data_IF_614028816954
#
_entry.id   IF_614028816954
#
_cell.length_a   1.000
_cell.length_b   1.000
_cell.length_c   1.000
_cell.angle_alpha   90.00
_cell.angle_beta   90.00
_cell.angle_gamma   90.00
#
_symmetry.space_group_name_H-M   'P 1'
#
loop_
_entity.id
_entity.type
_entity.pdbx_description
1 polymer ?
#
# COMPACT_ATOMS: atom_id res chain seq x y z
N UNK A 1 -17.09 -58.87 -60.09
CA UNK A 1 -16.14 -57.82 -59.72
C UNK A 1 -17.36 -56.88 -58.83
N UNK A 2 -16.90 -56.96 -57.41
CA UNK A 2 -17.43 -56.81 -56.45
C UNK A 2 -16.22 -55.64 -55.76
N UNK A 3 -16.21 -54.43 -54.58
CA UNK A 3 -16.07 -53.57 -54.99
C UNK A 3 -14.43 -53.22 -53.94
N UNK A 4 -13.52 -51.97 -53.62
CA UNK A 4 -13.26 -51.69 -52.37
C UNK A 4 -13.74 -50.33 -51.88
N UNK A 5 -14.34 -50.58 -49.98
CA UNK A 5 -14.51 -50.01 -49.60
C UNK A 5 -13.83 -49.04 -48.87
N UNK A 6 -13.90 -47.72 -48.83
CA UNK A 6 -13.25 -46.86 -47.62
C UNK A 6 -13.19 -46.99 -46.83
N UNK A 7 -12.24 -47.07 -45.88
CA UNK A 7 -11.91 -47.70 -44.44
C UNK A 7 -11.87 -45.96 -44.02
N UNK A 8 -13.24 -46.35 -43.29
CA UNK A 8 -13.13 -45.53 -41.86
C UNK A 8 -11.27 -46.25 -41.02
N UNK A 9 -11.40 -45.20 -40.71
CA UNK A 9 -10.47 -44.89 -39.78
C UNK A 9 -10.26 -44.89 -38.72
N UNK A 10 -10.55 -45.38 -37.19
CA UNK A 10 -10.80 -45.25 -36.20
C UNK A 10 -9.64 -44.92 -35.45
N UNK A 11 -9.32 -43.72 -34.94
CA UNK A 11 -8.09 -43.06 -34.32
C UNK A 11 -8.41 -43.47 -32.70
N UNK A 12 -7.83 -44.74 -32.52
CA UNK A 12 -7.62 -45.59 -31.01
C UNK A 12 -6.61 -44.70 -30.09
N UNK A 13 -7.64 -44.10 -29.61
CA UNK A 13 -6.99 -43.80 -27.89
C UNK A 13 -5.46 -44.98 -27.48
N UNK A 14 -4.27 -44.29 -27.65
CA UNK A 14 -3.21 -44.80 -27.28
C UNK A 14 -3.20 -43.88 -25.80
N UNK A 15 -3.05 -44.17 -24.84
CA UNK A 15 -2.86 -43.91 -23.44
C UNK A 15 -1.48 -43.44 -23.57
N UNK A 16 -0.66 -42.53 -23.30
CA UNK A 16 0.70 -42.14 -22.84
C UNK A 16 0.93 -42.23 -21.41
N UNK A 17 2.20 -42.63 -20.36
CA UNK A 17 1.77 -42.44 -19.23
C UNK A 17 2.22 -41.27 -18.41
N UNK A 18 0.95 -40.66 -18.01
CA UNK A 18 1.44 -39.35 -17.13
C UNK A 18 2.88 -39.78 -16.32
N UNK A 19 3.97 -38.98 -16.26
CA UNK A 19 4.91 -38.94 -15.01
C UNK A 19 4.48 -38.07 -14.29
N UNK A 20 3.67 -37.97 -13.31
CA UNK A 20 3.66 -37.46 -11.70
C UNK A 20 4.77 -37.12 -11.33
N UNK A 21 5.52 -36.15 -11.40
CA UNK A 21 6.27 -35.54 -10.36
C UNK A 21 6.09 -34.79 -8.96
N UNK A 22 5.85 -36.36 -8.14
CA UNK A 22 5.16 -35.92 -6.92
C UNK A 22 6.49 -35.23 -5.76
N UNK A 23 6.05 -33.89 -5.68
CA UNK A 23 6.65 -32.83 -4.77
C UNK A 23 6.33 -33.28 -3.51
N UNK A 24 6.91 -33.79 -2.55
CA UNK A 24 6.80 -34.05 -1.42
C UNK A 24 6.23 -32.93 -0.56
N UNK A 25 5.13 -32.39 0.26
CA UNK A 25 5.07 -31.43 0.53
C UNK A 25 5.01 -32.27 2.53
N UNK A 26 5.92 -31.28 3.93
CA UNK A 26 5.85 -31.88 4.80
C UNK A 26 4.61 -31.40 5.35
N UNK A 27 3.64 -32.78 5.71
CA UNK A 27 2.73 -32.68 6.75
C UNK A 27 3.22 -32.31 8.19
N UNK A 28 2.81 -30.96 8.98
CA UNK A 28 3.06 -31.09 10.15
C UNK A 28 1.55 -31.30 10.64
N UNK A 29 1.53 -32.36 11.26
CA UNK A 29 0.35 -33.16 12.18
C UNK A 29 0.43 -32.79 13.74
N UNK A 30 -0.35 -31.62 14.12
CA UNK A 30 -0.27 -31.48 15.16
C UNK A 30 -0.54 -32.67 16.20
N UNK A 31 -0.24 -33.69 17.14
CA UNK A 31 -0.54 -34.83 17.77
C UNK A 31 -0.81 -33.80 18.90
N UNK A 32 -2.03 -34.11 19.74
CA UNK A 32 -2.29 -33.73 21.28
C UNK A 32 -1.64 -34.74 22.25
N UNK A 33 -0.71 -34.44 23.14
CA UNK A 33 -0.02 -34.74 23.78
C UNK A 33 -1.16 -34.65 25.14
N UNK A 34 -2.14 -35.89 25.39
CA UNK A 34 -2.43 -36.03 26.96
C UNK A 34 -1.60 -36.61 28.06
N UNK A 35 -1.75 -35.53 29.37
CA UNK A 35 -1.01 -36.55 30.51
C UNK A 35 -1.71 -35.66 31.37
N UNK A 36 -2.59 -36.30 31.89
CA UNK A 36 -2.62 -37.22 33.64
C UNK A 36 -2.66 -35.97 34.37
N UNK A 37 -3.49 -35.48 35.28
CA UNK A 37 -4.30 -35.56 36.52
C UNK A 37 -2.64 -35.47 37.49
N UNK A 38 -3.16 -34.62 38.89
CA UNK A 38 -2.89 -34.74 39.80
C UNK A 38 -3.66 -34.56 40.68
N UNK A 39 -4.24 -35.08 41.70
CA UNK A 39 -5.69 -34.35 42.69
C UNK A 39 -5.08 -33.67 43.72
N UNK A 40 -5.28 -32.52 44.49
CA UNK A 40 -5.21 -32.18 45.69
C UNK A 40 -6.80 -31.45 46.05
N UNK A 41 -7.13 -31.81 47.40
CA UNK A 41 -8.36 -31.36 47.68
C UNK A 41 -8.52 -30.03 48.83
N UNK A 42 -9.59 -29.75 48.92
CA UNK A 42 -10.19 -28.87 49.82
C UNK A 42 -9.56 -27.47 51.08
N UNK A 43 -10.59 -26.25 50.69
CA UNK A 43 -11.38 -25.42 51.39
C UNK A 43 -12.13 -24.43 50.73
N UNK A 44 -13.55 -24.22 50.96
CA UNK A 44 -14.44 -23.68 51.38
C UNK A 44 -14.70 -21.75 51.22
N UNK A 45 -15.74 -21.84 51.19
CA UNK A 45 -17.00 -20.62 51.34
C UNK A 45 -15.96 -18.67 51.34
N UNK A 46 -16.35 -18.48 50.64
CA UNK A 46 -17.22 -17.43 50.99
C UNK A 46 -17.82 -16.11 49.63
N UNK A 47 -18.83 -16.24 49.76
CA UNK A 47 -19.81 -14.93 48.58
C UNK A 47 -19.56 -13.74 49.55
N UNK A 48 -18.76 -12.72 48.79
CA UNK A 48 -18.93 -11.34 48.70
C UNK A 48 -19.21 -10.64 47.67
N UNK A 49 -20.40 -10.28 47.61
CA UNK A 49 -21.13 -9.15 46.67
C UNK A 49 -19.96 -7.76 47.12
N UNK A 50 -19.42 -7.46 46.46
CA UNK A 50 -18.90 -5.97 46.13
C UNK A 50 -19.62 -5.01 44.79
N UNK A 51 -20.55 -3.93 44.94
CA UNK A 51 -20.86 -2.48 44.72
C UNK A 51 -19.76 -1.92 44.89
N UNK A 52 -18.65 -1.78 43.64
CA UNK A 52 -17.84 -0.35 44.07
C UNK A 52 -18.31 0.50 42.64
N UNK A 53 -18.83 1.88 43.07
CA UNK A 53 -18.67 2.73 42.18
C UNK A 53 -17.74 3.84 42.03
N UNK A 54 -17.37 4.03 40.48
CA UNK A 54 -16.25 4.81 40.45
C UNK A 54 -16.52 5.35 39.31
N UNK A 55 -15.66 6.86 38.99
CA UNK A 55 -16.47 7.96 38.32
C UNK A 55 -16.20 7.78 37.41
N UNK A 56 -17.50 8.65 36.42
CA UNK A 56 -17.26 8.97 35.21
C UNK A 56 -15.92 9.94 34.86
N UNK A 57 -15.06 9.10 34.02
CA UNK A 57 -13.72 9.48 33.49
C UNK A 57 -14.29 10.53 32.70
N UNK A 58 -13.74 11.96 32.67
CA UNK A 58 -14.04 12.71 30.98
C UNK A 58 -12.91 11.88 30.07
N UNK A 59 -13.20 11.41 29.34
CA UNK A 59 -12.57 11.57 28.04
C UNK A 59 -11.81 12.74 27.56
N UNK A 60 -10.65 12.92 27.96
CA UNK A 60 -10.16 14.05 27.87
C UNK A 60 -8.88 13.37 26.32
N UNK A 61 -9.15 13.63 25.24
CA UNK A 61 -8.68 13.25 24.13
C UNK A 61 -6.59 13.47 24.27
N UNK A 62 -6.06 12.46 24.38
CA UNK A 62 -4.82 12.92 24.43
C UNK A 62 -4.48 11.14 23.20
N UNK A 63 -4.10 11.88 22.43
CA UNK A 63 -3.56 11.19 20.78
C UNK A 63 -2.66 11.87 20.21
N UNK A 64 -2.77 13.20 20.74
CA UNK A 64 -1.80 14.42 19.48
C UNK A 64 -0.18 13.74 19.89
N UNK A 65 0.22 13.57 21.26
CA UNK A 65 1.74 13.28 22.02
C UNK A 65 2.29 12.14 20.94
N UNK A 66 1.84 11.05 20.90
CA UNK A 66 2.16 9.74 20.32
C UNK A 66 2.20 9.77 18.57
N UNK A 67 1.64 10.46 17.89
CA UNK A 67 1.77 10.58 16.65
C UNK A 67 3.32 11.43 16.68
N UNK A 68 3.07 12.57 16.92
CA UNK A 68 4.16 13.54 17.12
C UNK A 68 5.64 12.54 16.97
N UNK A 69 5.88 12.10 18.06
CA UNK A 69 6.77 11.38 18.83
C UNK A 69 7.54 10.42 17.44
N UNK A 70 6.69 9.92 16.62
CA UNK A 70 6.50 8.96 15.91
C UNK A 70 6.95 9.78 13.96
N UNK A 71 6.32 11.14 14.11
CA UNK A 71 6.68 12.22 13.03
C UNK A 71 8.21 12.49 12.69
N UNK A 72 8.41 12.68 14.61
CA UNK A 72 9.57 12.95 14.33
C UNK A 72 10.56 12.08 14.14
N UNK A 73 10.43 10.96 14.42
CA UNK A 73 11.54 9.87 14.14
C UNK A 73 11.72 9.89 12.95
N UNK A 74 10.28 9.80 12.21
CA UNK A 74 10.35 9.28 10.37
C UNK A 74 11.29 10.82 10.13
N UNK A 75 11.21 11.91 10.28
CA UNK A 75 12.17 13.41 9.84
C UNK A 75 13.64 13.01 10.17
N UNK A 76 14.00 12.67 11.38
CA UNK A 76 14.93 12.27 11.60
C UNK A 76 15.45 11.00 10.81
N UNK A 77 15.47 9.96 10.41
CA UNK A 77 15.60 9.18 9.20
C UNK A 77 15.52 9.40 8.15
N UNK A 78 14.43 10.47 7.53
CA UNK A 78 15.10 11.77 6.35
C UNK A 78 15.81 12.30 6.21
N UNK A 79 16.28 13.06 7.43
CA UNK A 79 17.17 14.35 7.45
C UNK A 79 18.58 13.37 7.47
N UNK A 80 18.37 12.01 7.44
CA UNK A 80 20.27 11.38 7.81
C UNK A 80 20.33 10.77 6.71
N UNK A 81 18.98 11.09 5.58
CA UNK A 81 19.28 10.40 4.44
C UNK A 81 19.18 8.55 4.31
N UNK A 82 19.01 8.03 5.47
CA UNK A 82 18.32 7.06 5.46
C UNK A 82 17.11 6.27 5.10
N UNK A 83 16.71 6.50 3.58
CA UNK A 83 15.49 6.60 3.24
C UNK A 83 14.50 4.89 3.81
N UNK A 84 15.40 4.02 3.78
CA UNK A 84 15.16 2.34 3.77
C UNK A 84 14.62 2.64 5.59
N UNK A 85 15.09 3.25 6.71
CA UNK A 85 14.20 2.93 7.43
C UNK A 85 13.19 4.34 7.86
N UNK A 86 13.36 5.28 7.09
CA UNK A 86 12.14 6.32 6.55
C UNK A 86 10.86 5.33 6.02
N UNK A 87 11.38 4.19 5.27
CA UNK A 87 10.14 3.65 4.63
C UNK A 87 9.60 2.74 5.40
N UNK A 88 10.54 2.07 6.30
CA UNK A 88 10.24 0.81 7.65
C UNK A 88 9.00 1.92 9.21
N UNK A 89 9.68 2.97 8.90
CA UNK A 89 9.21 3.89 9.85
C UNK A 89 7.41 5.01 9.29
N UNK A 90 7.94 4.56 7.83
CA UNK A 90 6.35 5.09 7.37
C UNK A 90 5.36 4.19 7.28
N UNK A 91 5.47 3.30 7.06
CA UNK A 91 4.79 1.51 6.70
C UNK A 91 4.40 1.58 8.80
N UNK A 92 4.95 1.78 9.44
CA UNK A 92 4.46 1.48 10.89
C UNK A 92 3.70 2.76 11.43
N UNK A 93 3.87 4.00 10.87
CA UNK A 93 3.25 5.20 10.67
C UNK A 93 1.64 4.76 10.60
N UNK A 94 1.42 4.43 9.29
CA UNK A 94 0.45 4.07 8.46
C UNK A 94 -0.52 3.24 9.25
N UNK A 95 0.12 1.95 10.08
CA UNK A 95 -0.22 0.97 10.36
C UNK A 95 -1.02 1.61 11.71
N UNK A 96 -0.13 2.49 12.83
CA UNK A 96 -0.84 2.97 13.94
C UNK A 96 -1.66 3.81 13.56
N UNK A 97 -1.79 4.74 12.60
CA UNK A 97 -2.90 5.72 12.29
C UNK A 97 -4.13 5.22 11.70
N UNK A 98 -4.16 3.83 10.91
CA UNK A 98 -5.64 3.54 10.70
C UNK A 98 -5.64 2.23 11.64
N UNK A 99 -5.14 2.72 13.10
CA UNK A 99 -6.01 1.65 14.12
C UNK A 99 -5.62 0.69 14.68
N UNK A 100 -5.98 0.53 16.03
CA UNK A 100 -5.92 -0.89 16.92
C UNK A 100 -5.48 -2.41 15.87
N UNK A 101 -6.78 -2.27 15.29
CA UNK A 101 -6.86 -3.68 14.65
C UNK A 101 -6.28 -4.08 13.36
N UNK A 102 -5.24 -2.43 12.79
CA UNK A 102 -4.41 -2.62 11.56
C UNK A 102 -3.09 -2.92 12.66
N UNK A 103 -2.63 -2.50 13.64
CA UNK A 103 -1.60 -2.49 14.41
C UNK A 103 -1.53 -4.18 15.44
N UNK A 104 -2.54 -4.61 15.37
CA UNK A 104 -2.50 -6.09 15.85
C UNK A 104 -2.21 -7.44 14.69
N UNK A 105 -2.46 -6.67 13.07
CA UNK A 105 -2.07 -7.35 12.45
C UNK A 105 -0.56 -6.99 11.98
N UNK A 106 -0.15 -5.94 11.58
CA UNK A 106 0.72 -5.43 11.36
C UNK A 106 0.59 -5.30 10.14
N UNK A 107 -0.42 -4.52 9.28
CA UNK A 107 -0.44 -4.18 7.74
C UNK A 107 -1.98 -3.58 7.94
N UNK A 108 -2.01 -3.05 7.07
CA UNK A 108 -3.05 -1.87 6.66
C UNK A 108 -4.12 -2.52 5.45
N UNK A 109 -5.45 -2.51 5.73
CA UNK A 109 -5.90 -2.70 4.94
C UNK A 109 -6.68 -1.35 4.11
N UNK A 110 -6.96 -1.19 2.55
CA UNK A 110 -7.30 -0.04 1.84
C UNK A 110 -8.77 0.63 2.22
N UNK A 111 -9.98 -0.67 3.11
CA UNK A 111 -10.95 0.05 3.74
C UNK A 111 -10.47 0.51 4.88
N UNK A 112 -8.98 0.58 5.63
CA UNK A 112 -9.21 1.27 6.51
C UNK A 112 -8.31 2.67 6.35
N UNK A 113 -7.51 2.78 5.25
CA UNK A 113 -7.11 3.93 5.04
C UNK A 113 -7.88 5.24 4.99
N UNK A 114 -9.34 5.39 5.08
CA UNK A 114 -10.34 6.11 5.22
C UNK A 114 -10.33 7.00 6.59
N UNK A 115 -9.81 5.73 7.34
CA UNK A 115 -9.64 6.23 8.49
C UNK A 115 -8.57 7.39 9.61
N UNK A 116 -7.39 7.35 8.29
CA UNK A 116 -6.25 8.26 8.60
C UNK A 116 -6.68 9.23 8.76
N UNK A 117 -6.17 10.38 9.14
CA UNK A 117 -6.36 11.87 9.22
C UNK A 117 -5.47 12.55 7.91
N UNK A 118 -6.69 13.13 6.87
CA UNK A 118 -5.35 13.73 5.88
C UNK A 118 -4.49 14.93 6.16
N UNK A 119 -4.53 15.28 7.17
CA UNK A 119 -3.21 16.17 8.00
C UNK A 119 -2.03 15.13 8.14
N UNK A 120 -2.24 13.88 9.02
CA UNK A 120 -1.61 12.85 9.17
C UNK A 120 -0.48 12.45 8.24
N UNK A 121 -1.54 12.25 7.15
CA UNK A 121 -1.09 12.05 5.81
C UNK A 121 -0.25 12.85 5.08
N UNK A 122 -0.39 14.41 5.40
CA UNK A 122 0.23 15.35 4.58
C UNK A 122 1.37 15.65 5.50
N UNK A 123 1.30 15.88 6.58
CA UNK A 123 2.44 15.61 7.30
C UNK A 123 3.39 14.25 6.81
N UNK A 124 3.33 13.24 6.82
CA UNK A 124 4.20 12.21 5.93
C UNK A 124 4.97 12.56 4.70
N UNK A 125 3.81 13.12 3.76
CA UNK A 125 4.03 13.21 2.75
C UNK A 125 5.20 14.65 2.52
N UNK A 126 4.93 15.62 3.03
CA UNK A 126 5.73 16.70 3.26
C UNK A 126 7.25 16.35 3.57
N UNK A 127 7.09 15.82 4.82
CA UNK A 127 8.62 15.42 5.15
C UNK A 127 9.27 14.57 3.58
N UNK A 128 8.38 13.68 3.25
CA UNK A 128 9.16 12.76 2.00
C UNK A 128 9.59 14.12 1.36
N UNK A 129 8.68 15.01 0.60
CA UNK A 129 8.89 15.80 -0.13
C UNK A 129 10.25 16.86 0.31
N UNK A 130 10.21 17.00 1.75
CA UNK A 130 11.10 18.05 2.05
C UNK A 130 12.48 17.39 1.99
N UNK A 131 13.20 16.65 2.37
CA UNK A 131 13.98 15.20 2.20
C UNK A 131 14.75 14.73 1.06
N UNK A 132 13.69 14.64 0.10
CA UNK A 132 14.05 14.31 -1.32
C UNK A 132 14.27 15.32 -1.97
N UNK A 133 14.25 16.61 -2.26
CA UNK A 133 13.69 17.85 -3.05
C UNK A 133 13.01 17.57 -4.26
N UNK A 134 11.59 17.14 -3.44
CA UNK A 134 10.39 16.91 -4.09
C UNK A 134 10.44 15.93 -4.72
N UNK A 135 11.42 14.77 -4.79
CA UNK A 135 11.22 13.65 -5.40
C UNK A 135 10.37 12.11 -5.21
N UNK A 136 10.20 12.09 -3.83
CA UNK A 136 9.66 11.07 -3.32
C UNK A 136 8.18 12.12 -2.53
N UNK A 137 7.75 10.93 -2.20
CA UNK A 137 6.54 11.30 -1.40
C UNK A 137 5.23 10.29 -2.08
N UNK A 138 3.91 10.33 -1.37
CA UNK A 138 2.55 9.73 -2.08
C UNK A 138 1.92 10.57 -3.29
N UNK A 139 2.14 12.35 -3.19
CA UNK A 139 1.44 13.22 -3.90
C UNK A 139 2.45 13.57 -4.99
N UNK A 140 3.53 13.16 -5.34
CA UNK A 140 4.55 12.78 -5.92
C UNK A 140 3.71 11.70 -6.73
N UNK A 141 3.79 10.08 -6.37
CA UNK A 141 3.21 9.16 -6.91
C UNK A 141 2.14 9.16 -7.36
N UNK A 142 1.15 10.03 -6.47
CA UNK A 142 0.30 10.51 -7.08
C UNK A 142 -0.25 11.17 -8.58
N UNK A 143 0.66 12.41 -8.65
CA UNK A 143 0.73 13.08 -9.99
C UNK A 143 1.35 11.80 -11.04
N UNK A 144 2.31 11.04 -10.45
CA UNK A 144 2.74 10.21 -11.80
C UNK A 144 1.81 9.36 -12.18
N UNK A 145 0.77 8.44 -11.31
CA UNK A 145 -0.40 7.97 -11.24
C UNK A 145 -1.17 8.31 -12.56
N UNK A 146 -1.79 9.55 -12.27
CA UNK A 146 -2.96 10.06 -12.88
C UNK A 146 -2.38 10.69 -14.27
N UNK A 147 -1.41 11.67 -14.07
CA UNK A 147 -0.66 12.56 -15.53
C UNK A 147 -0.40 11.66 -16.11
N UNK A 148 1.35 10.62 -15.57
CA UNK A 148 2.18 10.01 -16.77
C UNK A 148 1.24 8.47 -16.97
N UNK A 149 0.92 8.00 -16.17
CA UNK A 149 0.84 6.43 -16.04
C UNK A 149 -1.43 6.73 -16.29
N UNK A 150 -2.25 7.45 -16.42
CA UNK A 150 -2.97 7.43 -16.85
C UNK A 150 -4.76 6.64 -15.94
N UNK A 151 -3.79 6.38 -14.57
CA UNK A 151 -4.59 6.07 -13.78
C UNK A 151 -4.39 4.05 -13.82
N UNK A 152 -3.23 4.04 -14.65
CA UNK A 152 -2.83 2.44 -15.49
C UNK A 152 -1.67 2.01 -14.10
N UNK A 153 -1.90 1.34 -12.84
CA UNK A 153 -0.74 0.27 -11.95
C UNK A 153 0.79 0.02 -12.70
N UNK A 154 0.36 -0.42 -14.21
CA UNK A 154 1.75 -1.47 -14.64
C UNK A 154 2.49 -0.37 -15.15
N UNK A 155 2.11 0.51 -16.06
CA UNK A 155 2.64 1.53 -16.47
C UNK A 155 3.14 2.71 -15.13
N UNK A 156 2.87 2.72 -13.92
CA UNK A 156 3.17 3.86 -12.74
C UNK A 156 4.28 2.42 -12.36
N UNK A 157 4.08 1.10 -11.91
CA UNK A 157 5.19 0.49 -11.48
C UNK A 157 6.35 0.45 -12.58
N UNK A 158 6.30 0.69 -13.43
CA UNK A 158 7.37 0.92 -14.51
C UNK A 158 8.13 2.13 -14.30
N UNK A 159 7.36 3.44 -14.19
CA UNK A 159 8.13 4.67 -14.12
C UNK A 159 8.63 4.83 -12.60
N UNK A 160 7.73 3.96 -11.92
CA UNK A 160 8.76 4.46 -10.45
C UNK A 160 9.48 3.51 -10.16
N UNK A 161 9.91 2.55 -11.48
CA UNK A 161 11.25 1.22 -10.93
C UNK A 161 10.69 0.19 -9.70
N UNK A 162 9.48 -0.10 -9.82
CA UNK A 162 9.17 -0.96 -8.90
C UNK A 162 8.86 -2.05 -9.69
N UNK A 163 8.93 -2.36 -11.27
CA UNK A 163 9.34 -3.37 -11.87
C UNK A 163 10.71 -3.09 -12.75
N UNK A 164 11.41 -4.28 -13.25
CA UNK A 164 12.39 -4.25 -13.92
C UNK A 164 12.40 -4.56 -15.01
N UNK A 165 12.44 -3.66 -15.93
CA UNK A 165 13.11 -4.74 -17.46
C UNK A 165 13.70 -5.99 -17.67
N UNK A 166 13.17 -7.01 -18.19
CA UNK A 166 14.32 -7.97 -18.45
C UNK A 166 14.89 -8.01 -19.61
N UNK A 167 16.43 -8.13 -19.71
CA UNK A 167 17.02 -8.54 -20.73
C UNK A 167 16.63 -9.26 -21.60
N UNK A 168 15.94 -9.30 -22.02
CA UNK A 168 15.43 -10.70 -22.75
C UNK A 168 14.70 -10.05 -24.29
N UNK A 169 14.67 -10.79 -25.52
CA UNK A 169 14.40 -10.81 -26.85
C UNK A 169 12.87 -10.15 -26.98
N UNK A 170 11.90 -10.62 -26.02
CA UNK A 170 10.88 -10.02 -25.64
C UNK A 170 10.31 -8.94 -24.50
N UNK A 171 10.09 -8.03 -24.60
CA UNK A 171 9.94 -6.76 -23.09
C UNK A 171 8.90 -7.49 -22.43
N UNK A 172 9.93 -7.86 -21.38
CA UNK A 172 9.35 -8.42 -20.10
C UNK A 172 9.30 -7.83 -18.94
N UNK A 173 8.99 -7.71 -18.28
CA UNK A 173 8.63 -6.91 -17.05
C UNK A 173 8.92 -7.84 -15.58
N UNK A 174 9.34 -7.91 -14.34
CA UNK A 174 9.25 -8.46 -13.72
C UNK A 174 9.22 -7.71 -12.08
N UNK A 175 8.24 -7.64 -11.35
CA UNK A 175 8.50 -6.81 -9.92
C UNK A 175 9.81 -6.57 -9.48
N UNK A 176 9.89 -6.04 -8.72
CA UNK A 176 11.07 -6.19 -7.57
C UNK A 176 11.31 -6.61 -6.62
N UNK A 177 12.03 -7.73 -6.47
CA UNK A 177 12.26 -8.27 -4.57
C UNK A 177 12.73 -7.65 -3.62
N UNK A 178 11.36 -6.76 -2.67
CA UNK A 178 11.99 -6.52 -1.11
C UNK A 178 13.14 -7.11 -0.73
N UNK A 179 13.79 -6.70 0.10
CA UNK A 179 14.48 -4.82 0.20
C UNK A 179 15.32 -4.63 -0.91
N UNK A 180 16.21 -5.90 -1.30
CA UNK A 180 17.43 -5.52 -2.14
C UNK A 180 17.53 -4.96 -3.44
N UNK A 181 16.47 -5.28 -4.33
CA UNK A 181 16.34 -4.50 -5.44
C UNK A 181 16.06 -3.35 -5.41
N UNK A 182 15.48 -2.43 -4.48
CA UNK A 182 15.02 -0.86 -4.29
C UNK A 182 16.21 -0.20 -4.49
N UNK A 183 15.43 0.97 -4.54
CA UNK A 183 17.01 2.07 -4.47
C UNK A 183 16.75 2.64 -3.82
N UNK A 184 17.56 2.96 -2.72
CA UNK A 184 17.62 3.49 -1.03
C UNK A 184 18.29 5.08 -0.80
N UNK A 185 18.76 5.32 -2.51
CA UNK A 185 19.59 6.61 -1.99
C UNK A 185 18.74 7.87 -3.35
N UNK A 186 19.26 8.54 -2.79
CA UNK A 186 18.50 10.06 -3.61
C UNK A 186 19.86 10.28 -4.73
N UNK A 187 19.60 9.51 -6.12
CA UNK A 187 20.77 10.32 -6.71
C UNK A 187 19.71 10.34 -8.31
N UNK A 188 20.43 10.52 -9.19
CA UNK A 188 19.76 10.88 -10.57
C UNK A 188 19.10 9.40 -10.99
N UNK A 189 19.79 8.29 -10.89
CA UNK A 189 18.88 7.33 -11.48
C UNK A 189 17.89 6.90 -10.76
N UNK A 190 17.61 7.32 -9.49
CA UNK A 190 16.47 6.68 -8.75
C UNK A 190 15.30 7.49 -9.09
N UNK A 191 14.40 6.77 -9.63
CA UNK A 191 13.18 7.27 -10.73
C UNK A 191 12.23 8.33 -9.42
N UNK A 192 11.15 8.89 -10.03
CA UNK A 192 10.73 10.06 -9.23
C UNK A 192 9.30 9.32 -8.81
N UNK A 193 9.07 9.70 -7.51
CA UNK A 193 8.01 8.49 -6.82
C UNK A 193 8.00 7.33 -6.57
N UNK A 194 9.72 6.63 -6.26
CA UNK A 194 10.44 5.59 -6.04
C UNK A 194 9.81 5.29 -4.71
N UNK A 195 9.83 6.59 -3.88
CA UNK A 195 9.25 5.85 -2.35
C UNK A 195 8.40 7.29 -2.13
N UNK A 196 7.54 6.36 -0.74
CA UNK A 196 7.82 5.44 0.08
C UNK A 196 7.23 4.66 -0.70
N UNK A 197 7.77 3.13 -0.28
CA UNK A 197 7.07 2.07 -0.86
C UNK A 197 5.55 1.56 -0.55
N UNK A 198 4.55 1.07 -0.84
CA UNK A 198 3.51 0.64 -0.64
C UNK A 198 3.37 -1.03 -0.70
N UNK A 199 2.77 -2.14 -0.32
CA UNK A 199 3.21 -2.99 -0.69
C UNK A 199 2.08 -3.85 -1.12
N UNK A 200 1.87 -4.06 -2.65
CA UNK A 200 1.00 -4.40 -3.41
C UNK A 200 0.73 -6.00 -3.41
N UNK A 201 1.28 -6.71 -2.68
CA UNK A 201 1.42 -8.50 -2.68
C UNK A 201 -0.03 -8.80 -2.59
N UNK A 202 -0.75 -7.79 -2.29
CA UNK A 202 -2.53 -8.21 -1.87
C UNK A 202 -3.71 -7.68 -2.98
N UNK A 203 -2.63 -6.98 -3.76
CA UNK A 203 -3.24 -6.40 -4.58
C UNK A 203 -3.29 -4.56 -4.51
N UNK A 204 -3.51 -3.80 -5.52
CA UNK A 204 -3.51 -2.55 -5.66
C UNK A 204 -4.43 -1.54 -5.11
N UNK A 205 -5.25 -1.95 -4.55
CA UNK A 205 -6.58 -1.09 -3.95
C UNK A 205 -5.70 -0.17 -2.74
N UNK A 206 -4.87 -1.04 -1.69
CA UNK A 206 -4.41 0.02 -0.68
C UNK A 206 -3.46 1.63 -0.86
N UNK A 207 -2.65 1.05 -2.39
CA UNK A 207 -2.43 2.00 -3.09
C UNK A 207 -3.17 2.90 -3.63
N UNK A 208 -3.97 2.11 -4.72
CA UNK A 208 -5.23 3.02 -4.80
C UNK A 208 -5.92 4.03 -3.81
N UNK A 209 -6.35 3.59 -2.87
CA UNK A 209 -6.87 4.80 -1.67
C UNK A 209 -6.07 5.57 -0.95
N UNK A 210 -4.52 5.00 -0.72
CA UNK A 210 -3.82 6.06 -0.21
C UNK A 210 -3.67 7.47 -1.21
N UNK A 211 -3.41 7.28 -2.87
CA UNK A 211 -3.32 8.23 -4.11
C UNK A 211 -4.73 9.27 -3.95
N UNK A 212 -5.75 8.50 -4.09
CA UNK A 212 -6.92 8.68 -3.49
C UNK A 212 -7.73 9.41 -2.71
N UNK A 213 -7.11 9.51 -1.46
CA UNK A 213 -6.87 10.18 -0.32
C UNK A 213 -7.35 11.68 -0.32
N UNK A 214 -8.26 12.18 0.30
CA UNK A 214 -8.17 13.76 0.48
C UNK A 214 -7.43 14.30 0.75
N UNK A 215 -6.17 14.15 1.16
CA UNK A 215 -4.87 14.60 1.87
C UNK A 215 -4.27 15.26 0.87
N UNK A 216 -4.48 14.65 -0.69
CA UNK A 216 -3.74 15.52 -1.81
C UNK A 216 -4.58 15.81 -2.98
N UNK A 217 -5.86 16.10 -2.46
CA UNK A 217 -7.01 16.61 -3.56
C UNK A 217 -7.05 17.89 -3.73
N UNK A 218 -6.09 18.59 -2.68
CA UNK A 218 -6.32 20.61 -2.71
C UNK A 218 -4.62 20.39 -3.80
N UNK A 219 -5.13 21.42 -5.00
CA UNK A 219 -4.26 21.97 -6.11
C UNK A 219 -2.98 22.27 -5.16
N UNK A 220 -1.55 21.57 -5.58
CA UNK A 220 -0.38 22.31 -5.44
C UNK A 220 -0.17 23.88 -5.41
N UNK A 221 -0.01 24.22 -4.20
CA UNK A 221 0.21 25.84 -4.38
C UNK A 221 1.56 26.15 -4.27
N UNK A 222 2.58 24.68 -3.95
CA UNK A 222 3.65 24.90 -3.98
C UNK A 222 4.72 25.28 -5.50
N UNK A 223 3.78 25.50 -6.65
CA UNK A 223 4.59 25.21 -7.65
C UNK A 223 4.55 26.33 -8.86
N UNK A 224 3.95 27.68 -7.60
CA UNK A 224 3.45 28.89 -8.04
C UNK A 224 4.16 30.39 -8.15
N UNK A 225 5.60 29.91 -7.18
CA UNK A 225 6.23 30.98 -6.72
C UNK A 225 7.93 31.37 -7.38
N UNK A 226 8.17 30.52 -8.41
CA UNK A 226 9.58 30.71 -8.50
C UNK A 226 9.03 31.16 -10.56
N UNK A 227 8.60 31.93 -10.72
CA UNK A 227 8.15 32.39 -11.91
C UNK A 227 7.44 34.09 -12.24
N UNK A 228 8.49 34.80 -11.46
CA UNK A 228 8.07 36.27 -11.53
C UNK A 228 9.03 37.40 -11.31
N UNK A 229 9.62 37.32 -12.70
CA UNK A 229 10.05 38.81 -13.43
C UNK A 229 10.54 38.59 -14.82
N UNK A 230 9.48 39.31 -15.13
CA UNK A 230 9.66 39.29 -16.76
C UNK A 230 8.36 40.12 -17.19
N UNK A 231 8.42 41.58 -17.36
CA UNK A 231 7.41 42.22 -17.77
C UNK A 231 6.94 42.46 -19.24
N UNK A 232 5.56 42.07 -19.88
CA UNK A 232 5.55 42.75 -20.78
C UNK A 232 3.65 42.64 -21.61
N UNK A 233 3.66 43.87 -21.66
CA UNK A 233 1.81 44.30 -21.50
C UNK A 233 1.14 43.17 -22.98
N UNK A 234 -0.23 43.23 -22.42
CA UNK A 234 -1.33 43.68 -23.43
C UNK A 234 -2.02 42.52 -23.55
N UNK A 235 -3.03 42.34 -23.45
CA UNK A 235 -4.12 41.92 -24.04
C UNK A 235 -5.73 41.49 -23.14
N UNK A 236 -6.39 42.23 -22.95
CA UNK A 236 -7.71 41.50 -22.53
C UNK A 236 -8.70 40.55 -23.13
N UNK A 237 -8.78 39.34 -22.66
CA UNK A 237 -10.09 38.68 -23.61
C UNK A 237 -10.84 37.79 -22.13
N UNK A 238 -11.98 38.03 -21.96
CA UNK A 238 -12.68 37.42 -21.03
C UNK A 238 -13.13 36.31 -21.77
N UNK A 239 -12.69 35.01 -21.14
CA UNK A 239 -13.30 33.47 -21.62
C UNK A 239 -14.02 32.97 -20.37
N UNK A 240 -15.21 32.47 -20.33
CA UNK A 240 -16.27 31.76 -18.96
C UNK A 240 -15.45 30.06 -19.06
N UNK A 241 -15.75 30.45 -17.77
CA UNK A 241 -15.70 29.28 -17.20
C UNK A 241 -16.31 28.24 -17.02
N UNK A 242 -16.29 26.52 -17.61
CA UNK A 242 -16.64 25.75 -17.92
C UNK A 242 -16.97 24.98 -16.41
N UNK A 243 -18.29 24.59 -16.27
CA UNK A 243 -18.63 24.43 -14.61
C UNK A 243 -17.35 22.57 -14.35
N UNK A 244 -17.11 22.41 -13.75
CA UNK A 244 -16.80 21.38 -13.38
C UNK A 244 -18.08 20.58 -12.63
N UNK A 245 -18.18 19.30 -13.74
CA UNK A 245 -18.74 17.81 -13.50
C UNK A 245 -18.32 17.52 -12.44
N UNK A 246 -19.14 17.37 -11.57
CA UNK A 246 -18.91 16.53 -9.86
C UNK A 246 -19.34 14.52 -10.41
N UNK A 247 -18.68 14.01 -11.09
CA UNK A 247 -19.00 12.31 -11.63
C UNK A 247 -18.96 11.93 -9.94
N UNK A 248 -20.21 11.96 -9.38
CA UNK A 248 -20.26 10.86 -8.56
C UNK A 248 -20.00 8.96 -8.97
N UNK A 249 -19.10 8.77 -8.31
CA UNK A 249 -18.55 7.04 -8.75
C UNK A 249 -19.06 6.56 -7.30
N UNK A 250 -20.04 5.38 -8.11
CA UNK A 250 -20.93 4.80 -7.02
C UNK A 250 -20.48 3.28 -7.41
N UNK A 251 -19.18 2.62 -6.64
CA UNK A 251 -19.82 1.50 -7.20
C UNK A 251 -20.24 0.53 -6.64
N UNK A 252 -21.77 -0.18 -7.29
CA UNK A 252 -22.32 -1.09 -7.07
C UNK A 252 -22.01 -2.70 -6.69
N UNK A 253 -21.90 -3.47 -5.63
CA UNK A 253 -21.27 -4.25 -4.76
C UNK A 253 -22.24 -5.14 -4.25
N UNK A 254 -22.84 -5.46 -5.60
CA UNK A 254 -23.64 -6.77 -5.29
C UNK A 254 -22.99 -7.91 -5.88
N UNK A 255 -22.66 -9.00 -4.83
CA UNK A 255 -22.18 -10.23 -5.30
C UNK A 255 -23.42 -11.18 -6.04
#
# INVERSE_FOLDING_TARGET
HNPPLHRRRRHRHHLLPTTQFQIDYPSFSFKPTTTTTTTTTITHYKLFSNLSSSPLTTITTTTTTSSSSSLDLLAHHLSSSDFRRADDETRRLLIALAGEAAQKRGYVFFSEVQFISPDDLRAIDRLWRAHSGGRFGYSVQRRIWEQKARCDFTRFFIRVGWMRRLDTEVEQYNYCTFPDEFIWELNDATPEGHLPLTNALRGTQLLTSILTHPAFDEGDETAAAEESESEGEGAEMTRERPATVRRDFNPDYSF
#
